data_IF_635715152990
#
_entry.id   IF_635715152990
#
_cell.length_a   1.000
_cell.length_b   1.000
_cell.length_c   1.000
_cell.angle_alpha   90.00
_cell.angle_beta   90.00
_cell.angle_gamma   90.00
#
_symmetry.space_group_name_H-M   'P 1'
#
loop_
_entity.id
_entity.type
_entity.pdbx_description
1 polymer ?
#
# COMPACT_ATOMS: atom_id res chain seq x y z
N UNK A 1 -20.26 -12.90 -17.62
CA UNK A 1 -18.83 -13.33 -17.68
C UNK A 1 -18.36 -12.71 -16.56
N UNK A 2 -17.70 -13.24 -16.24
CA UNK A 2 -17.06 -13.37 -14.68
C UNK A 2 -15.69 -11.78 -14.78
N UNK A 3 -16.14 -10.85 -14.31
CA UNK A 3 -14.70 -10.02 -14.14
C UNK A 3 -13.53 -9.95 -13.16
N UNK A 4 -12.85 -10.69 -14.36
CA UNK A 4 -11.42 -10.98 -13.43
C UNK A 4 -11.05 -10.00 -12.92
N UNK A 5 -10.42 -9.83 -11.83
CA UNK A 5 -9.74 -8.30 -11.21
C UNK A 5 -8.19 -8.38 -11.48
N UNK A 6 -7.80 -7.52 -12.05
CA UNK A 6 -6.32 -7.11 -12.59
C UNK A 6 -5.60 -5.87 -11.76
N UNK A 7 -5.42 -6.32 -9.94
CA UNK A 7 -4.70 -4.76 -9.34
C UNK A 7 -3.58 -4.48 -9.74
N UNK A 8 -2.51 -5.42 -10.61
CA UNK A 8 -1.46 -5.13 -10.67
C UNK A 8 -1.37 -4.18 -11.81
N UNK A 9 -2.30 -3.65 -13.00
CA UNK A 9 -2.71 -2.38 -14.11
C UNK A 9 -2.73 -1.07 -12.93
N UNK A 10 -3.40 -0.96 -12.13
CA UNK A 10 -3.66 -0.03 -11.26
C UNK A 10 -2.31 0.45 -10.20
N UNK A 11 -1.13 0.25 -10.33
CA UNK A 11 0.14 0.77 -10.28
C UNK A 11 0.16 1.71 -11.36
N UNK A 12 0.80 2.83 -10.47
CA UNK A 12 1.33 4.56 -11.36
C UNK A 12 2.82 4.42 -11.23
N UNK A 13 3.45 4.69 -12.76
CA UNK A 13 4.89 5.14 -12.52
C UNK A 13 4.61 6.58 -11.51
N UNK A 14 5.23 6.99 -11.13
CA UNK A 14 5.73 8.14 -9.97
C UNK A 14 7.01 8.55 -10.83
N UNK A 15 7.05 10.03 -10.17
CA UNK A 15 8.03 10.64 -10.60
C UNK A 15 8.70 11.31 -9.33
N UNK A 16 7.85 11.45 -8.37
CA UNK A 16 7.99 12.53 -6.90
C UNK A 16 7.30 10.96 -6.21
N UNK A 17 7.74 10.93 -4.72
CA UNK A 17 7.26 10.44 -3.32
C UNK A 17 5.79 10.62 -3.29
N UNK A 18 4.93 9.60 -3.05
CA UNK A 18 3.67 9.81 -2.79
C UNK A 18 3.35 10.82 -1.73
N UNK A 19 2.34 11.42 -1.65
CA UNK A 19 1.99 12.15 -0.68
C UNK A 19 1.65 11.76 1.00
N UNK A 20 1.12 10.25 0.62
CA UNK A 20 1.29 9.85 2.03
C UNK A 20 2.48 9.27 2.80
N UNK A 21 3.37 8.79 2.09
CA UNK A 21 4.61 8.72 2.27
C UNK A 21 5.94 9.49 2.77
N UNK A 22 5.25 10.64 2.02
CA UNK A 22 6.68 11.44 2.73
C UNK A 22 5.59 12.55 3.72
N UNK A 23 4.34 12.40 3.95
CA UNK A 23 3.95 12.72 5.32
C UNK A 23 4.41 11.58 6.39
N UNK A 24 4.55 10.44 6.51
CA UNK A 24 5.13 9.76 7.27
C UNK A 24 6.59 9.96 7.20
N UNK A 25 7.13 10.09 6.10
CA UNK A 25 8.74 11.06 6.04
C UNK A 25 8.76 11.72 7.09
N UNK A 26 7.55 12.98 6.59
CA UNK A 26 8.14 14.37 7.63
C UNK A 26 7.72 14.63 9.21
N UNK A 27 7.32 13.43 9.18
CA UNK A 27 7.04 12.87 11.12
C UNK A 27 7.28 12.16 11.71
N UNK A 28 8.53 11.72 11.12
CA UNK A 28 9.17 10.86 11.74
C UNK A 28 8.58 9.39 11.67
N UNK A 29 7.76 8.61 11.15
CA UNK A 29 6.94 7.61 11.20
C UNK A 29 7.96 6.45 10.84
N UNK A 30 8.70 6.67 9.44
CA UNK A 30 9.20 5.45 9.37
C UNK A 30 10.70 4.94 10.35
N UNK A 31 10.61 4.10 10.95
CA UNK A 31 11.56 3.60 12.01
C UNK A 31 11.82 2.42 11.79
N UNK A 32 13.34 2.06 12.53
CA UNK A 32 13.98 0.78 11.77
C UNK A 32 13.60 0.15 10.63
N UNK A 33 13.61 -0.75 10.19
CA UNK A 33 13.85 -1.81 9.22
C UNK A 33 12.18 -1.74 8.42
N UNK A 34 12.11 -1.27 7.36
CA UNK A 34 10.93 -1.09 7.05
C UNK A 34 10.52 -1.84 5.44
N UNK A 35 9.57 -2.11 5.08
CA UNK A 35 8.69 -3.07 4.83
C UNK A 35 7.80 -1.83 3.73
N UNK A 36 7.77 -1.60 2.46
CA UNK A 36 7.11 -1.01 1.91
C UNK A 36 5.71 -2.06 0.82
N UNK A 37 5.06 -2.33 1.83
CA UNK A 37 4.22 -3.38 0.96
C UNK A 37 3.16 -3.51 -0.30
N UNK A 38 3.25 -4.16 -1.11
CA UNK A 38 2.62 -3.62 -2.29
C UNK A 38 3.18 -2.26 -3.26
N UNK A 39 4.68 -2.20 -3.26
CA UNK A 39 5.25 -1.07 -3.61
C UNK A 39 5.20 -0.43 -4.96
N UNK A 40 4.16 -1.81 -5.68
CA UNK A 40 4.39 -1.50 -7.23
C UNK A 40 5.36 -1.38 -7.77
N UNK A 41 5.99 -0.38 -8.56
CA UNK A 41 6.90 0.08 -9.70
C UNK A 41 8.05 0.46 -8.52
N UNK A 42 7.53 0.67 -7.06
CA UNK A 42 8.54 1.16 -6.33
C UNK A 42 9.67 2.38 -6.11
N UNK A 43 8.70 3.35 -6.64
CA UNK A 43 9.58 4.68 -6.36
C UNK A 43 9.34 5.28 -4.94
N UNK A 44 8.86 5.20 -4.00
CA UNK A 44 8.78 5.28 -2.84
C UNK A 44 9.94 4.57 -2.08
N UNK A 45 10.08 3.29 -2.05
CA UNK A 45 10.41 2.33 -1.72
C UNK A 45 12.25 2.93 -2.19
N UNK A 46 12.22 3.56 -3.51
CA UNK A 46 13.62 3.42 -4.23
C UNK A 46 14.59 4.88 -3.43
N UNK A 47 13.63 5.86 -3.27
CA UNK A 47 13.70 7.01 -2.78
C UNK A 47 14.03 7.34 -1.48
N UNK A 48 13.24 6.89 -0.44
CA UNK A 48 13.55 6.56 0.79
C UNK A 48 14.99 5.61 1.29
N UNK A 49 14.87 4.61 0.29
CA UNK A 49 16.41 3.51 0.11
C UNK A 49 17.67 5.09 -0.15
N UNK A 50 17.32 5.69 -1.08
CA UNK A 50 18.53 6.69 -1.77
C UNK A 50 18.71 8.05 -0.69
N UNK A 51 17.85 8.06 0.50
CA UNK A 51 17.89 8.69 1.57
C UNK A 51 18.31 8.09 2.80
N UNK A 52 18.87 6.73 3.13
CA UNK A 52 19.39 6.08 3.91
C UNK A 52 18.32 5.19 5.09
N UNK A 53 17.18 5.35 4.63
CA UNK A 53 16.52 4.47 5.05
C UNK A 53 16.54 3.18 4.90
N UNK A 54 16.50 1.68 5.96
CA UNK A 54 16.34 0.50 5.92
C UNK A 54 15.17 0.60 5.28
N UNK A 55 14.92 0.13 3.55
CA UNK A 55 13.88 -0.14 3.48
C UNK A 55 14.15 -0.78 2.38
N UNK A 56 13.19 -1.76 2.21
CA UNK A 56 12.55 -2.96 0.91
C UNK A 56 11.17 -2.76 0.44
N UNK A 57 11.10 -3.25 -0.45
CA UNK A 57 9.63 -2.69 -1.38
C UNK A 57 9.55 -4.51 -1.78
N UNK A 58 8.04 -4.92 -1.80
CA UNK A 58 7.49 -6.40 -2.19
C UNK A 58 5.85 -5.52 -3.04
N UNK A 59 6.23 -6.23 -4.00
CA UNK A 59 4.91 -6.43 -5.13
C UNK A 59 4.79 -7.74 -5.84
N UNK A 60 3.70 -8.47 -5.78
CA UNK A 60 3.49 -9.88 -6.43
C UNK A 60 3.85 -9.30 -7.67
N UNK A 61 3.79 -8.61 -8.53
CA UNK A 61 3.84 -8.48 -9.94
C UNK A 61 5.21 -7.83 -10.58
N UNK A 62 5.42 -6.52 -9.85
CA UNK A 62 6.96 -6.02 -10.19
C UNK A 62 7.99 -6.17 -9.12
N UNK A 63 7.70 -6.82 -7.91
CA UNK A 63 8.78 -6.90 -6.74
C UNK A 63 8.60 -8.46 -5.98
N UNK A 64 8.64 -9.60 -7.06
CA UNK A 64 8.34 -10.78 -7.07
C UNK A 64 8.80 -11.49 -5.09
N UNK A 65 10.20 -11.05 -4.90
CA UNK A 65 10.54 -11.90 -3.94
C UNK A 65 10.13 -11.12 -2.77
N UNK A 66 9.60 -12.36 -2.27
CA UNK A 66 9.21 -11.98 -1.46
C UNK A 66 10.00 -11.50 0.35
N UNK A 67 9.73 -10.59 0.72
CA UNK A 67 10.30 -10.41 1.89
C UNK A 67 11.06 -11.47 3.22
N UNK A 68 12.05 -10.91 3.53
CA UNK A 68 12.76 -12.40 4.79
C UNK A 68 12.55 -11.32 5.69
N UNK A 69 12.58 -12.18 6.91
CA UNK A 69 12.69 -11.43 8.28
C UNK A 69 11.53 -10.83 8.48
N UNK A 70 11.31 -9.96 9.85
CA UNK A 70 10.45 -9.10 10.56
C UNK A 70 10.62 -7.41 10.26
N UNK A 71 9.68 -6.64 10.41
CA UNK A 71 9.95 -5.27 9.96
C UNK A 71 9.71 -4.54 11.45
N UNK A 72 10.31 -3.23 12.00
CA UNK A 72 9.99 -2.41 12.71
C UNK A 72 8.35 -1.37 12.35
N UNK A 73 8.78 -1.11 10.80
CA UNK A 73 8.00 -0.38 10.10
C UNK A 73 7.32 -0.93 9.02
N UNK A 74 5.82 -1.21 8.75
CA UNK A 74 5.36 -1.73 7.82
C UNK A 74 3.98 -0.36 6.93
N UNK A 75 4.24 -0.17 5.77
CA UNK A 75 3.63 0.79 4.83
C UNK A 75 3.24 0.17 3.92
N UNK A 76 1.52 -0.17 3.98
CA UNK A 76 0.60 -0.79 2.66
C UNK A 76 -0.37 0.53 1.99
N UNK A 77 0.29 1.04 1.54
CA UNK A 77 -0.07 2.29 0.35
C UNK A 77 -0.94 2.19 -0.69
N UNK A 78 -2.58 2.68 -0.47
CA UNK A 78 -3.56 1.99 -1.53
C UNK A 78 -3.44 0.72 -1.92
N UNK A 79 -2.77 -0.51 -1.61
CA UNK A 79 -2.98 -1.70 -2.14
C UNK A 79 -4.39 -2.40 -1.47
N UNK A 80 -5.22 -2.03 -0.53
CA UNK A 80 -6.51 -2.75 -0.06
C UNK A 80 -7.58 -2.16 -0.79
N UNK A 81 -7.24 -0.85 -1.46
CA UNK A 81 -7.98 0.05 -2.31
C UNK A 81 -8.33 -0.96 -3.87
N UNK A 82 -7.68 -1.60 -4.22
CA UNK A 82 -7.65 -2.04 -5.76
C UNK A 82 -7.90 -3.89 -4.84
N UNK A 83 -8.17 -4.11 -3.93
CA UNK A 83 -8.41 -5.79 -3.76
C UNK A 83 -10.05 -5.81 -3.13
N UNK A 84 -10.50 -7.13 -3.34
CA UNK A 84 -11.93 -7.26 -2.91
C UNK A 84 -11.73 -7.84 -1.22
N UNK A 85 -13.12 -7.82 -0.74
CA UNK A 85 -12.70 -7.75 0.74
C UNK A 85 -11.88 -9.15 1.24
N UNK A 86 -12.16 -10.27 0.61
CA UNK A 86 -11.35 -11.40 0.99
C UNK A 86 -9.84 -11.47 0.52
N UNK A 87 -9.40 -11.02 -0.65
CA UNK A 87 -8.27 -10.39 -0.83
C UNK A 87 -7.56 -9.70 0.22
N UNK A 88 -8.10 -8.51 0.79
CA UNK A 88 -7.66 -7.31 1.74
C UNK A 88 -7.53 -8.68 3.18
N UNK A 89 -8.31 -9.35 3.35
CA UNK A 89 -7.69 -10.40 4.55
C UNK A 89 -6.45 -10.99 4.22
N UNK A 90 -6.21 -11.34 4.03
CA UNK A 90 -4.77 -12.33 3.29
C UNK A 90 -3.82 -11.40 3.00
N UNK A 91 -3.99 -10.29 2.33
CA UNK A 91 -3.10 -9.14 2.70
C UNK A 91 -2.60 -8.33 4.28
N UNK A 92 -3.76 -8.24 4.80
CA UNK A 92 -3.25 -7.78 6.54
C UNK A 92 -2.99 -9.05 7.06
N UNK A 93 -3.15 -10.25 7.05
CA UNK A 93 -2.69 -11.50 7.90
C UNK A 93 -1.00 -11.42 7.26
N UNK A 94 -0.54 -11.39 5.68
CA UNK A 94 0.43 -11.58 5.55
C UNK A 94 1.32 -10.36 5.86
N UNK A 95 1.24 -8.95 6.55
CA UNK A 95 1.49 -7.81 6.68
C UNK A 95 1.77 -8.23 8.32
N UNK A 96 0.88 -9.01 9.06
CA UNK A 96 0.92 -9.24 10.24
C UNK A 96 1.75 -10.61 10.64
N UNK A 97 1.76 -10.87 9.65
CA UNK A 97 3.43 -12.29 10.06
C UNK A 97 4.47 -11.64 9.80
N UNK A 98 4.83 -10.30 9.09
CA UNK A 98 6.23 -9.83 8.58
C UNK A 98 6.63 -8.62 9.49
N UNK A 99 4.87 -8.31 10.32
CA UNK A 99 5.50 -7.32 11.67
C UNK A 99 6.31 -8.00 12.77
N UNK A 100 7.21 -7.17 12.98
CA UNK A 100 7.88 -7.09 14.13
C UNK A 100 6.47 -6.69 15.50
N UNK A 101 6.54 -8.03 16.89
CA UNK A 101 5.87 -7.98 17.96
C UNK A 101 5.37 -6.54 18.43
N UNK A 102 6.03 -5.74 18.40
CA UNK A 102 6.34 -4.10 18.75
C UNK A 102 6.15 -3.28 17.53
N UNK A 103 6.28 -3.55 16.32
CA UNK A 103 6.30 -3.31 15.06
C UNK A 103 5.15 -2.11 15.06
N UNK A 104 5.04 -1.17 13.85
CA UNK A 104 3.87 -0.18 13.35
C UNK A 104 3.62 -0.48 12.37
N UNK A 105 2.41 -0.60 11.75
CA UNK A 105 1.86 -0.27 10.19
C UNK A 105 0.93 1.01 10.22
N UNK A 106 0.83 1.07 9.01
CA UNK A 106 0.93 2.10 8.19
C UNK A 106 0.24 1.74 7.33
N UNK A 107 -1.13 1.82 7.13
CA UNK A 107 -2.34 1.39 6.21
C UNK A 107 -2.75 2.73 5.60
N UNK A 108 -2.46 2.71 4.32
CA UNK A 108 -2.89 4.36 3.58
C UNK A 108 -4.47 4.14 2.37
N UNK A 109 -5.27 4.66 3.06
CA UNK A 109 -6.46 4.37 1.85
C UNK A 109 -6.47 5.32 1.61
N UNK A 110 -7.57 5.58 -0.05
CA UNK A 110 -8.14 6.56 -0.76
C UNK A 110 -9.12 7.10 -0.16
N UNK A 111 -9.95 8.34 -0.12
CA UNK A 111 -10.40 9.41 0.65
C UNK A 111 -11.70 10.01 -1.00
N UNK A 112 -10.79 9.75 -2.01
CA UNK A 112 -10.96 10.34 -3.55
C UNK A 112 -11.83 9.64 -4.40
N UNK A 113 -11.95 8.12 -3.68
CA UNK A 113 -13.08 7.46 -4.59
C UNK A 113 -14.66 7.49 -4.91
N UNK A 114 -15.23 8.16 -5.60
CA UNK A 114 -16.72 8.53 -5.87
C UNK A 114 -17.90 7.15 -5.89
N UNK A 115 -17.04 5.92 -6.35
CA UNK A 115 -17.87 4.82 -7.05
C UNK A 115 -17.21 3.76 -6.71
N UNK A 116 -17.42 2.63 -6.63
CA UNK A 116 -16.71 1.45 -6.04
C UNK A 116 -17.30 -0.06 -7.34
N UNK A 117 -16.54 -1.11 -7.14
CA UNK A 117 -16.66 -1.85 -7.93
C UNK A 117 -15.42 -2.04 -9.05
N UNK A 118 -16.28 -2.88 -9.98
CA UNK A 118 -15.03 -3.30 -11.17
C UNK A 118 -15.17 -1.99 -12.32
N UNK A 119 -14.14 -1.51 -12.61
CA UNK A 119 -14.02 -0.67 -13.90
C UNK A 119 -13.10 -1.09 -14.71
N UNK A 120 -13.50 -0.44 -16.18
CA UNK A 120 -12.75 -0.94 -17.52
C UNK A 120 -11.35 0.02 -17.01
N UNK A 121 -10.64 -0.87 -17.57
CA UNK A 121 -8.67 0.42 -17.60
C UNK A 121 -9.15 0.56 -18.94
N UNK A 122 -8.90 1.73 -19.62
CA UNK A 122 -8.94 1.91 -21.08
C UNK A 122 -7.80 1.32 -21.57
N UNK A 123 -6.47 1.35 -21.36
CA UNK A 123 -5.47 1.06 -21.58
C UNK A 123 -4.93 -0.52 -22.20
N UNK A 124 -5.07 -1.45 -20.82
CA UNK A 124 -4.99 -2.73 -20.76
C UNK A 124 -5.94 -3.86 -21.51
N UNK A 125 -7.39 -2.92 -21.48
CA UNK A 125 -8.75 -3.30 -21.96
C UNK A 125 -9.08 -4.38 -20.92
N UNK A 126 -8.50 -4.27 -19.67
CA UNK A 126 -9.31 -5.39 -18.66
C UNK A 126 -9.84 -4.88 -17.20
N UNK A 127 -10.56 -5.40 -16.85
CA UNK A 127 -11.00 -4.92 -15.44
C UNK A 127 -10.64 -5.12 -14.36
N UNK A 128 -10.68 -4.07 -13.85
CA UNK A 128 -10.01 -3.83 -12.19
C UNK A 128 -10.72 -3.10 -11.11
N UNK A 129 -10.79 -3.59 -9.99
CA UNK A 129 -11.78 -3.39 -9.10
C UNK A 129 -10.84 -2.34 -7.95
N UNK A 130 -11.99 -1.44 -7.79
CA UNK A 130 -11.33 -0.09 -6.70
C UNK A 130 -12.86 -0.24 -5.57
N UNK A 131 -12.57 0.02 -4.24
CA UNK A 131 -13.27 0.31 -3.40
C UNK A 131 -12.71 1.23 -2.14
N UNK A 132 -13.59 1.80 -0.93
CA UNK A 132 -13.75 2.55 -0.03
C UNK A 132 -12.72 1.54 1.05
N UNK A 133 -11.89 1.78 1.52
CA UNK A 133 -11.62 0.97 2.82
C UNK A 133 -11.62 1.84 4.45
N UNK A 134 -11.98 1.01 4.72
CA UNK A 134 -12.57 1.87 6.56
C UNK A 134 -12.01 0.53 7.37
N UNK A 135 -10.93 1.21 8.12
CA UNK A 135 -10.01 0.62 9.23
C UNK A 135 -10.65 0.54 10.82
N UNK A 136 -10.92 -0.45 11.88
CA UNK A 136 -11.18 -0.10 13.06
C UNK A 136 -9.50 0.15 13.62
N UNK A 137 -8.91 0.91 13.04
CA UNK A 137 -7.79 1.43 13.63
C UNK A 137 -7.99 2.70 13.61
N UNK A 138 -6.42 3.24 14.55
CA UNK A 138 -6.26 4.82 14.86
C UNK A 138 -6.02 5.70 13.66
N UNK A 139 -6.97 6.56 13.15
CA UNK A 139 -6.71 7.79 12.21
C UNK A 139 -5.45 8.44 12.57
N UNK A 140 -4.77 8.84 12.02
CA UNK A 140 -3.08 9.60 12.04
C UNK A 140 -3.62 10.96 11.42
N UNK A 141 -4.12 11.10 9.75
CA UNK A 141 -4.26 12.05 9.48
C UNK A 141 -5.74 11.47 8.31
N UNK A 142 -6.56 12.36 8.00
CA UNK A 142 -7.34 12.40 7.14
C UNK A 142 -8.07 13.35 6.31
N UNK A 143 -7.58 13.21 4.58
CA UNK A 143 -7.94 14.43 4.28
C UNK A 143 -8.53 14.15 3.05
N UNK A 144 -9.01 14.74 1.83
CA UNK A 144 -9.75 14.60 0.52
C UNK A 144 -9.19 13.52 -0.11
N UNK A 145 -8.24 13.20 -0.25
CA UNK A 145 -7.25 12.43 -1.01
C UNK A 145 -6.80 10.91 -0.56
N UNK A 146 -6.79 11.00 1.35
CA UNK A 146 -6.38 9.55 1.44
C UNK A 146 -6.45 9.87 3.28
N UNK A 147 -6.33 8.64 3.68
CA UNK A 147 -6.24 8.47 5.28
C UNK A 147 -5.08 7.72 5.73
N UNK A 148 -4.64 7.80 6.66
CA UNK A 148 -3.36 6.74 7.35
C UNK A 148 -4.15 6.25 8.85
N UNK A 149 -4.59 4.90 8.52
CA UNK A 149 -4.52 4.34 9.97
C UNK A 149 -2.97 3.51 10.87
N UNK A 150 -3.25 3.96 11.80
CA UNK A 150 -2.12 3.74 12.47
C UNK A 150 -2.63 1.92 13.60
N UNK A 151 -2.05 0.92 13.21
CA UNK A 151 -2.06 -0.39 13.90
C UNK A 151 -1.19 -1.18 14.52
#
# INVERSE_FOLDING_TARGET
>A
MDKVNCPYLTAIKRTAMSAPTRYLLQHGLLKGRILDFGCGHGFDTDELKRQGYDIEGYDSCYRPDYPKGKFDTIICVYVLNVLEPYAQAEVMWEISNLLEPDGTVYYVVRRDLKEEGFRWHAIHKQYTYQCNVILPYKSLVKNKGFEIYCK
#
